data_IF_672207193690
#
_entry.id   IF_672207193690
#
_cell.length_a   1.000
_cell.length_b   1.000
_cell.length_c   1.000
_cell.angle_alpha   90.00
_cell.angle_beta   90.00
_cell.angle_gamma   90.00
#
_symmetry.space_group_name_H-M   'P 1'
#
loop_
_entity.id
_entity.type
_entity.pdbx_description
1 polymer ?
#
# COMPACT_ATOMS: atom_id res chain seq x y z
N UNK A 1 2.88 -8.74 13.39
CA UNK A 1 1.96 -9.89 12.16
C UNK A 1 3.18 -9.73 10.62
N UNK A 2 3.33 -11.39 10.73
CA UNK A 2 4.16 -12.09 9.82
C UNK A 2 3.16 -12.03 8.56
N UNK A 3 4.08 -11.65 7.01
CA UNK A 3 3.14 -12.26 5.70
C UNK A 3 4.38 -12.80 4.69
N UNK A 4 4.28 -13.98 4.26
CA UNK A 4 4.78 -14.55 3.81
C UNK A 4 4.23 -15.19 1.91
N UNK A 5 5.03 -14.62 1.09
CA UNK A 5 4.58 -15.41 -0.15
C UNK A 5 5.85 -16.41 -0.42
N UNK A 6 4.80 -17.14 -1.24
CA UNK A 6 5.62 -18.68 -1.34
C UNK A 6 5.43 -19.28 -2.48
N UNK A 7 6.23 -19.26 -3.12
CA UNK A 7 6.58 -19.52 -4.62
C UNK A 7 5.58 -19.36 -5.70
N UNK A 8 5.04 -18.17 -5.46
CA UNK A 8 3.73 -17.42 -6.46
C UNK A 8 4.17 -17.31 -7.38
N UNK A 9 3.16 -17.96 -8.21
CA UNK A 9 3.47 -17.42 -9.62
C UNK A 9 1.29 -16.89 -10.18
N UNK A 10 1.72 -15.74 -11.03
CA UNK A 10 0.70 -14.93 -11.42
C UNK A 10 0.93 -14.02 -12.11
N UNK A 11 -0.96 -13.93 -13.41
CA UNK A 11 -0.71 -13.12 -14.14
C UNK A 11 -1.82 -13.19 -14.92
N UNK A 12 -2.39 -12.29 -16.28
CA UNK A 12 -3.83 -12.31 -16.40
C UNK A 12 -3.64 -12.65 -17.98
N UNK A 13 -4.94 -13.15 -18.76
CA UNK A 13 -5.15 -13.58 -19.81
C UNK A 13 -4.39 -14.77 -20.45
N UNK A 14 -3.68 -15.54 -19.70
CA UNK A 14 -2.61 -16.44 -20.07
C UNK A 14 -1.49 -16.33 -19.43
N UNK A 15 -1.18 -14.76 -19.79
CA UNK A 15 0.26 -14.33 -19.85
C UNK A 15 0.48 -14.42 -17.94
N UNK A 16 1.99 -15.14 -17.58
CA UNK A 16 2.62 -15.52 -16.61
C UNK A 16 3.25 -13.69 -16.23
N UNK A 17 3.18 -12.88 -15.30
CA UNK A 17 3.87 -11.87 -14.83
C UNK A 17 4.56 -12.12 -13.63
N UNK A 18 4.22 -12.87 -13.06
CA UNK A 18 4.96 -13.73 -11.50
C UNK A 18 5.09 -15.28 -11.55
N UNK A 19 6.71 -15.42 -11.60
CA UNK A 19 7.25 -16.88 -11.60
C UNK A 19 7.44 -17.23 -10.28
N UNK A 20 7.00 -17.95 -9.58
CA UNK A 20 7.72 -18.61 -8.53
C UNK A 20 8.47 -18.05 -7.21
N UNK A 21 7.75 -16.64 -7.13
CA UNK A 21 8.05 -15.40 -6.34
C UNK A 21 8.20 -15.93 -4.30
N UNK A 22 9.35 -16.04 -4.12
CA UNK A 22 8.90 -15.79 -2.96
C UNK A 22 9.49 -14.48 -2.29
N UNK A 23 8.97 -14.07 -0.88
CA UNK A 23 9.47 -12.75 -0.38
C UNK A 23 8.67 -12.79 1.34
N UNK A 24 9.36 -12.52 2.23
CA UNK A 24 9.05 -12.76 3.26
C UNK A 24 8.88 -10.56 4.02
N UNK A 25 7.81 -10.46 4.28
CA UNK A 25 7.40 -8.85 4.74
C UNK A 25 7.82 -8.62 6.54
N UNK A 26 8.90 -8.15 6.82
CA UNK A 26 8.83 -8.08 8.38
C UNK A 26 7.51 -7.19 8.63
N UNK A 27 7.58 -7.55 10.33
CA UNK A 27 6.26 -7.09 10.60
C UNK A 27 7.20 -5.50 11.45
N UNK A 28 6.10 -4.78 11.03
CA UNK A 28 6.62 -2.97 11.56
C UNK A 28 7.18 -1.83 10.88
N UNK A 29 8.09 -2.87 9.98
CA UNK A 29 8.99 -2.10 8.70
C UNK A 29 7.79 -1.58 7.53
N UNK A 30 8.78 -0.44 6.73
CA UNK A 30 8.46 -0.36 5.29
C UNK A 30 9.06 -1.21 4.38
N UNK A 31 8.64 -1.81 3.46
CA UNK A 31 9.17 -2.69 2.12
C UNK A 31 8.83 -2.22 0.86
N UNK A 32 9.32 -1.75 0.34
CA UNK A 32 10.01 -1.05 -1.08
C UNK A 32 9.82 -1.86 -2.08
N UNK A 33 8.83 -2.38 -2.86
CA UNK A 33 9.17 -2.90 -4.33
C UNK A 33 9.49 -2.12 -5.43
N UNK A 34 10.61 -1.88 -6.01
CA UNK A 34 11.07 -1.54 -6.82
C UNK A 34 11.43 -2.38 -8.08
N UNK A 35 12.23 -1.38 -9.49
CA UNK A 35 12.11 -2.49 -11.07
C UNK A 35 11.43 -1.76 -11.83
N UNK A 36 11.44 -2.15 -13.31
CA UNK A 36 11.47 -1.36 -14.30
C UNK A 36 10.10 -1.80 -14.42
N UNK A 37 9.30 -0.52 -15.51
CA UNK A 37 8.14 -0.83 -15.34
C UNK A 37 7.46 -2.02 -16.04
N UNK A 38 6.42 -3.01 -16.17
CA UNK A 38 5.82 -3.87 -16.38
C UNK A 38 6.76 -5.23 -15.74
N UNK A 39 7.67 -5.22 -14.77
CA UNK A 39 8.31 -6.19 -13.16
C UNK A 39 7.66 -7.25 -13.13
N UNK A 40 6.38 -6.58 -12.45
CA UNK A 40 5.17 -7.57 -11.62
C UNK A 40 5.25 -6.39 -10.42
N UNK A 41 5.83 -5.65 -10.12
CA UNK A 41 5.61 -5.21 -8.53
C UNK A 41 3.84 -5.00 -8.61
N UNK A 42 3.07 -4.30 -9.17
CA UNK A 42 1.28 -3.87 -8.83
C UNK A 42 0.44 -5.33 -9.15
N UNK A 43 1.43 -6.42 -9.95
CA UNK A 43 0.62 -8.05 -9.81
C UNK A 43 1.06 -8.07 -8.41
N UNK A 44 2.31 -8.22 -7.97
CA UNK A 44 2.66 -8.86 -6.59
C UNK A 44 1.53 -8.23 -5.36
N UNK A 45 1.79 -6.89 -5.47
CA UNK A 45 1.06 -6.28 -4.68
C UNK A 45 -0.28 -6.38 -4.40
N UNK A 46 -1.49 -6.62 -6.17
CA UNK A 46 -2.52 -7.60 -6.01
C UNK A 46 -2.90 -8.60 -5.43
N UNK A 47 -1.63 -9.54 -5.35
CA UNK A 47 -1.46 -11.10 -5.15
C UNK A 47 -1.78 -11.52 -3.88
N UNK A 48 -0.61 -10.17 -3.01
CA UNK A 48 -0.74 -9.65 -1.66
C UNK A 48 -1.94 -9.44 -0.84
N UNK A 49 -2.64 -8.51 -1.70
CA UNK A 49 -3.69 -7.49 -1.15
C UNK A 49 -5.18 -8.89 -1.23
N UNK A 50 -5.06 -9.76 -2.00
CA UNK A 50 -6.29 -11.06 -2.14
C UNK A 50 -7.13 -10.04 -3.48
N UNK A 51 -6.79 -9.34 -4.48
CA UNK A 51 -7.36 -8.48 -5.27
C UNK A 51 -7.42 -9.26 -6.91
N UNK A 52 -5.96 -10.09 -6.97
CA UNK A 52 -5.06 -11.30 -7.89
C UNK A 52 -5.26 -12.76 -7.19
N UNK A 53 -5.97 -13.42 -7.89
CA UNK A 53 -5.75 -14.98 -7.30
C UNK A 53 -4.69 -15.73 -7.73
N UNK A 54 -3.16 -16.09 -7.15
CA UNK A 54 -2.32 -16.83 -7.60
C UNK A 54 -2.86 -18.14 -8.39
N UNK A 55 -1.82 -18.55 -9.53
CA UNK A 55 -2.06 -19.28 -10.51
C UNK A 55 -1.10 -20.52 -9.42
N UNK A 56 -0.28 -20.55 -8.96
CA UNK A 56 0.38 -21.07 -7.81
C UNK A 56 0.75 -20.76 -6.99
N UNK A 57 1.25 -21.87 -5.95
CA UNK A 57 2.28 -20.64 -4.54
C UNK A 57 1.34 -20.58 -3.66
N UNK A 58 1.33 -19.96 -2.27
CA UNK A 58 0.36 -19.24 -1.77
C UNK A 58 0.73 -18.12 -1.12
N UNK A 59 0.14 -16.94 -0.48
CA UNK A 59 0.33 -15.92 0.58
C UNK A 59 0.13 -16.32 1.58
N UNK A 60 0.63 -16.30 2.74
CA UNK A 60 0.32 -16.82 4.37
C UNK A 60 0.59 -15.40 5.38
N UNK A 61 -0.53 -15.26 6.02
CA UNK A 61 -0.82 -13.87 6.97
C UNK A 61 -0.78 -14.91 8.16
N UNK A 62 0.17 -14.60 9.45
CA UNK A 62 0.51 -15.25 10.57
C UNK A 62 0.07 -16.78 10.30
N UNK A 63 0.68 -16.91 9.51
CA UNK A 63 0.44 -18.35 9.92
C UNK A 63 -0.32 -19.34 9.25
N UNK A 64 -1.31 -18.16 8.31
CA UNK A 64 -2.34 -18.98 8.18
C UNK A 64 -2.70 -18.75 6.80
N UNK A 65 -3.21 -19.75 5.72
CA UNK A 65 -3.13 -18.95 4.11
C UNK A 65 -3.71 -17.60 3.87
N UNK A 66 -4.23 -16.84 3.15
CA UNK A 66 -4.88 -15.39 2.98
C UNK A 66 -6.04 -15.89 2.63
N UNK A 67 -6.33 -17.04 1.80
CA UNK A 67 -7.43 -17.20 1.08
C UNK A 67 -8.61 -17.70 1.72
N UNK A 68 -7.64 -18.06 3.11
CA UNK A 68 -9.07 -18.61 4.40
C UNK A 68 -9.28 -17.83 5.28
N UNK A 69 -8.68 -16.58 4.85
CA UNK A 69 -9.53 -15.46 5.53
C UNK A 69 -10.96 -15.02 4.87
N UNK A 70 -12.22 -14.75 6.28
CA UNK A 70 -13.68 -13.76 5.26
C UNK A 70 -12.82 -12.54 4.93
N UNK A 71 -13.61 -12.01 4.27
CA UNK A 71 -12.81 -10.75 3.46
C UNK A 71 -12.82 -9.77 4.48
N UNK A 72 -14.00 -9.72 5.67
CA UNK A 72 -14.34 -8.45 6.58
C UNK A 72 -13.15 -8.93 7.21
N UNK A 73 -12.50 -10.21 7.76
CA UNK A 73 -12.08 -10.43 8.74
C UNK A 73 -10.19 -9.68 8.00
N UNK A 74 -10.39 -10.24 6.96
CA UNK A 74 -8.90 -9.88 6.41
C UNK A 74 -8.66 -8.09 5.98
N UNK A 75 -9.70 -7.73 5.85
CA UNK A 75 -10.11 -5.57 5.30
C UNK A 75 -10.05 -5.34 6.72
N UNK A 76 -10.36 -5.68 8.43
CA UNK A 76 -9.31 -5.59 9.13
C UNK A 76 -8.58 -5.50 9.66
N UNK A 77 -7.33 -5.81 8.93
CA UNK A 77 -5.88 -6.45 9.29
C UNK A 77 -4.84 -5.97 7.56
N UNK A 78 -5.75 -5.86 7.02
CA UNK A 78 -4.77 -5.22 5.62
C UNK A 78 -5.54 -4.34 5.17
N UNK A 79 -5.42 -3.04 4.54
CA UNK A 79 -5.69 -2.09 3.86
C UNK A 79 -4.80 -2.02 2.56
N UNK A 80 -5.70 -1.30 1.22
CA UNK A 80 -4.89 -1.60 0.16
C UNK A 80 -5.47 -0.25 -0.75
N UNK A 81 -4.00 0.88 -0.78
CA UNK A 81 -4.49 1.95 -1.72
C UNK A 81 -3.89 0.94 -3.40
N UNK A 82 -4.89 1.50 -4.07
CA UNK A 82 -4.23 1.11 -5.96
C UNK A 82 -4.41 1.89 -6.29
N UNK A 83 -3.12 1.89 -7.41
CA UNK A 83 -2.89 3.31 -8.47
C UNK A 83 -3.88 3.88 -8.71
N UNK A 84 -4.82 3.63 -9.19
CA UNK A 84 -5.96 4.60 -9.79
C UNK A 84 -7.41 4.05 -9.11
N UNK A 85 -7.62 5.31 -8.55
CA UNK A 85 -9.11 5.74 -7.42
C UNK A 85 -9.44 6.92 -7.62
N UNK A 86 -10.58 6.77 -8.11
CA UNK A 86 -12.24 7.92 -8.38
C UNK A 86 -12.93 7.92 -7.52
N UNK A 87 -12.83 9.30 -6.49
CA UNK A 87 -13.80 9.64 -5.85
C UNK A 87 -15.27 10.24 -6.93
N UNK A 88 -16.48 10.17 -7.01
CA UNK A 88 -17.33 10.81 -7.12
C UNK A 88 -17.33 12.08 -6.70
N UNK A 89 -17.37 13.27 -7.37
CA UNK A 89 -16.81 14.33 -6.97
C UNK A 89 -17.66 14.99 -5.75
N UNK A 90 -18.72 15.08 -5.42
CA UNK A 90 -19.31 15.80 -4.60
C UNK A 90 -19.79 15.13 -2.93
N UNK A 91 -18.56 13.86 -2.62
CA UNK A 91 -18.00 13.31 -1.60
C UNK A 91 -17.36 14.17 -0.73
N UNK A 92 -17.75 14.54 1.01
CA UNK A 92 -16.99 14.83 1.37
C UNK A 92 -15.81 14.21 1.85
N UNK A 93 -14.18 14.59 2.29
CA UNK A 93 -13.10 14.27 3.08
C UNK A 93 -13.50 13.49 4.21
N UNK A 94 -14.53 14.08 5.10
CA UNK A 94 -14.77 13.38 6.28
C UNK A 94 -15.83 12.19 5.76
N UNK A 95 -16.21 11.82 4.70
CA UNK A 95 -17.25 10.81 3.98
C UNK A 95 -16.59 9.82 3.46
N UNK A 96 -15.35 9.86 2.88
CA UNK A 96 -14.46 9.64 2.13
C UNK A 96 -13.54 8.95 2.64
N UNK A 97 -13.06 9.52 4.24
CA UNK A 97 -12.37 8.64 4.76
C UNK A 97 -12.95 7.84 5.95
N UNK A 98 -14.37 8.26 6.07
CA UNK A 98 -15.27 7.51 6.66
C UNK A 98 -15.78 5.83 6.10
N UNK A 99 -15.88 6.16 5.23
CA UNK A 99 -15.40 4.45 4.54
C UNK A 99 -14.89 3.56 4.67
N UNK A 100 -13.73 4.48 5.23
CA UNK A 100 -12.54 3.58 5.82
C UNK A 100 -13.22 2.58 6.95
N UNK A 101 -14.70 2.92 7.54
CA UNK A 101 -14.87 2.01 8.34
C UNK A 101 -15.42 1.15 8.17
N UNK A 102 -15.71 1.09 6.91
CA UNK A 102 -17.43 -0.03 6.46
C UNK A 102 -16.27 -2.13 7.24
N UNK A 103 -15.22 -2.20 7.30
CA UNK A 103 -15.17 -3.49 7.80
C UNK A 103 -15.53 -3.71 9.47
N UNK A 104 -15.47 -2.53 9.86
CA UNK A 104 -16.37 -2.55 10.98
C UNK A 104 -17.48 -1.81 11.96
N UNK A 105 -18.09 -1.96 10.59
CA UNK A 105 -19.71 -1.58 10.62
C UNK A 105 -20.20 -2.94 11.38
N UNK A 106 -21.32 -2.60 11.87
CA UNK A 106 -22.94 -3.71 11.88
C UNK A 106 -23.83 -3.38 11.10
N UNK A 107 -23.77 -3.40 9.86
CA UNK A 107 -24.53 -3.34 8.82
C UNK A 107 -24.15 -1.84 8.32
N UNK A 108 -25.60 -1.02 7.37
CA UNK A 108 -25.51 -0.12 6.24
C UNK A 108 -25.88 1.35 7.10
N UNK A 109 -26.19 1.31 8.49
CA UNK A 109 -26.27 2.62 9.09
C UNK A 109 -25.23 3.59 9.64
N UNK A 110 -25.44 4.89 10.12
CA UNK A 110 -24.59 5.68 10.36
C UNK A 110 -23.33 5.51 10.76
N UNK A 111 -22.30 5.79 10.71
CA UNK A 111 -21.29 6.01 11.90
C UNK A 111 -21.55 5.77 13.51
N UNK A 112 -20.59 4.85 14.25
CA UNK A 112 -21.22 5.26 15.52
C UNK A 112 -20.16 6.08 15.95
N UNK A 113 -20.62 6.41 17.51
CA UNK A 113 -19.62 7.18 17.96
C UNK A 113 -17.80 6.89 17.98
N UNK A 114 -17.18 5.77 17.81
CA UNK A 114 -16.24 5.37 18.06
C UNK A 114 -15.81 5.50 16.56
N UNK A 115 -16.66 4.66 15.45
CA UNK A 115 -16.31 5.14 14.19
C UNK A 115 -15.97 6.56 13.71
N UNK A 116 -16.91 7.45 14.03
CA UNK A 116 -16.27 9.58 14.28
C UNK A 116 -14.95 9.97 14.90
N UNK A 117 -15.00 8.95 16.16
CA UNK A 117 -13.71 9.06 17.15
C UNK A 117 -12.25 8.93 16.06
N UNK A 118 -12.39 7.63 15.72
CA UNK A 118 -11.50 7.45 14.67
C UNK A 118 -10.83 8.23 13.35
N UNK A 119 -12.47 8.33 12.31
CA UNK A 119 -12.31 9.29 11.54
C UNK A 119 -11.56 10.70 11.73
N UNK A 120 -12.07 11.14 13.18
CA UNK A 120 -11.54 12.53 13.59
C UNK A 120 -9.88 12.37 13.71
N UNK A 121 -9.60 11.64 14.55
CA UNK A 121 -8.31 11.50 14.74
C UNK A 121 -7.52 10.69 13.53
N UNK A 122 -7.59 10.28 12.69
CA UNK A 122 -7.04 9.70 11.43
C UNK A 122 -6.95 11.03 10.26
N UNK A 123 -8.01 12.08 10.76
CA UNK A 123 -8.35 13.51 9.75
C UNK A 123 -6.75 14.09 10.24
N UNK A 124 -6.78 14.01 11.80
CA UNK A 124 -5.68 14.76 12.47
C UNK A 124 -4.04 14.32 12.06
N UNK A 125 -4.20 12.84 12.19
CA UNK A 125 -2.80 12.49 11.74
C UNK A 125 -2.44 12.62 10.22
N UNK A 126 -3.18 12.65 9.26
CA UNK A 126 -2.84 12.98 7.83
C UNK A 126 -3.40 14.58 7.25
N UNK A 127 -3.31 15.61 8.69
CA UNK A 127 -3.48 17.27 8.61
C UNK A 127 -5.00 16.85 7.31
N UNK A 128 -5.84 16.72 7.21
CA UNK A 128 -6.91 16.43 6.69
C UNK A 128 -7.99 17.76 7.54
N UNK A 129 -7.67 17.44 9.06
CA UNK A 129 -9.07 18.06 9.76
C UNK A 129 -9.22 19.62 8.86
N UNK A 130 -8.67 20.53 8.02
CA UNK A 130 -9.23 21.69 7.98
C UNK A 130 -10.28 21.50 6.72
N UNK A 131 -10.60 20.54 6.14
CA UNK A 131 -10.78 19.96 4.79
C UNK A 131 -11.76 19.02 5.07
N UNK A 132 -12.07 18.38 6.25
CA UNK A 132 -13.28 17.80 6.35
C UNK A 132 -14.39 17.44 5.58
N UNK A 133 -15.22 18.86 5.63
CA UNK A 133 -16.44 18.84 4.95
C UNK A 133 -16.32 19.86 3.51
N UNK A 134 -15.04 19.25 3.21
CA UNK A 134 -14.48 20.08 1.96
C UNK A 134 -14.71 18.48 0.45
N UNK A 135 -15.48 18.88 -0.39
CA UNK A 135 -15.69 17.78 -1.65
C UNK A 135 -14.06 17.42 -2.20
N UNK A 136 -13.71 16.22 -2.05
CA UNK A 136 -13.06 15.94 -2.85
C UNK A 136 -12.63 16.21 -4.18
N UNK A 137 -13.19 16.40 -4.70
CA UNK A 137 -12.70 16.83 -6.04
C UNK A 137 -12.27 18.41 -6.12
N UNK A 138 -12.61 19.11 -5.52
CA UNK A 138 -12.19 20.54 -5.01
C UNK A 138 -10.75 20.29 -4.53
N UNK A 139 -9.68 19.34 -3.80
CA UNK A 139 -9.03 19.06 -3.42
C UNK A 139 -7.30 18.87 -4.72
N UNK A 140 -6.54 19.88 -3.99
CA UNK A 140 -4.97 20.00 -4.84
C UNK A 140 -4.58 18.02 -4.82
N UNK A 141 -3.86 17.74 -6.05
CA UNK A 141 -3.17 16.09 -5.94
C UNK A 141 -2.83 15.70 -5.07
N UNK A 142 -1.90 16.29 -3.87
CA UNK A 142 -1.36 16.11 -2.50
C UNK A 142 -2.58 16.04 -2.03
N UNK A 143 -3.32 16.86 -1.62
CA UNK A 143 -4.52 17.10 -0.63
C UNK A 143 -5.25 15.38 -0.73
N UNK A 144 -5.65 15.56 -2.31
CA UNK A 144 -6.81 14.38 -2.39
C UNK A 144 -5.87 12.76 -2.16
N UNK A 145 -4.62 12.96 -2.76
CA UNK A 145 -3.89 11.65 -2.37
C UNK A 145 -3.92 11.17 -0.33
N UNK A 146 -3.23 12.12 0.15
CA UNK A 146 -3.60 12.57 1.42
C UNK A 146 -4.99 11.91 1.74
N UNK A 147 -6.13 12.39 1.54
CA UNK A 147 -7.57 11.94 1.55
C UNK A 147 -7.63 10.32 1.06
N UNK A 148 -7.00 10.31 -0.13
CA UNK A 148 -7.41 8.46 -0.04
C UNK A 148 -6.04 7.61 1.05
N UNK A 149 -5.26 7.92 1.77
CA UNK A 149 -4.27 7.57 2.81
C UNK A 149 -4.98 7.44 3.88
N UNK A 150 -5.47 8.55 3.87
CA UNK A 150 -6.84 8.61 5.27
C UNK A 150 -7.93 7.77 5.34
N UNK A 151 -8.36 7.05 4.39
CA UNK A 151 -9.68 6.09 4.37
C UNK A 151 -9.17 5.27 4.32
N UNK A 152 -7.82 5.04 3.80
CA UNK A 152 -7.28 3.25 4.19
C UNK A 152 -6.33 3.17 5.60
N UNK A 153 -6.10 4.64 6.23
CA UNK A 153 -5.77 4.50 7.81
C UNK A 153 -7.04 4.28 8.39
N UNK A 154 -7.97 4.98 8.10
CA UNK A 154 -9.32 4.60 8.80
C UNK A 154 -10.05 3.48 9.57
N UNK A 155 -9.36 2.60 8.00
CA UNK A 155 -9.78 1.05 8.47
C UNK A 155 -9.00 0.12 9.83
N UNK A 156 -7.92 0.93 10.08
CA UNK A 156 -6.82 0.35 11.21
C UNK A 156 -6.13 -0.69 10.75
N UNK A 157 -5.44 -1.10 9.77
CA UNK A 157 -4.68 -2.13 9.55
C UNK A 157 -3.64 -2.15 10.08
N UNK A 158 -3.14 -3.89 10.08
CA UNK A 158 -1.91 -3.57 10.09
C UNK A 158 -0.97 -3.70 9.48
N UNK A 159 -1.43 -3.69 8.07
CA UNK A 159 -0.73 -4.05 6.67
C UNK A 159 -1.50 -2.89 5.78
N UNK A 160 -0.63 -2.02 5.31
CA UNK A 160 -0.81 -1.16 4.47
C UNK A 160 -0.47 -1.07 3.49
N UNK A 161 -0.90 -1.98 2.26
CA UNK A 161 0.04 -1.54 0.60
C UNK A 161 -0.71 -0.54 -0.16
N UNK A 162 0.21 0.16 -0.46
CA UNK A 162 0.38 1.36 -1.29
C UNK A 162 0.76 1.14 -2.81
N UNK A 163 0.40 0.98 -4.04
CA UNK A 163 0.69 1.05 -5.08
C UNK A 163 0.69 2.25 -5.81
N UNK A 164 1.79 2.55 -6.02
CA UNK A 164 2.43 3.74 -6.33
C UNK A 164 1.80 4.77 -5.80
N UNK A 165 2.01 5.40 -4.67
CA UNK A 165 0.99 6.15 -3.71
C UNK A 165 1.41 8.15 -4.41
N UNK A 166 2.49 8.04 -4.95
CA UNK A 166 3.32 9.38 -5.07
C UNK A 166 3.16 9.94 -6.84
N UNK A 167 2.75 8.84 -7.56
CA UNK A 167 2.57 8.92 -9.17
C UNK A 167 1.46 10.13 -9.53
N UNK A 168 1.78 11.12 -10.21
CA UNK A 168 1.27 12.44 -10.85
C UNK A 168 0.82 13.23 -9.92
N UNK A 169 1.51 13.55 -8.89
CA UNK A 169 2.41 14.60 -7.89
C UNK A 169 3.54 15.13 -8.37
N UNK A 170 3.42 16.38 -8.03
CA UNK A 170 4.59 17.25 -7.95
C UNK A 170 5.53 16.51 -7.20
N UNK A 171 6.93 17.23 -7.25
CA UNK A 171 8.32 16.80 -6.15
C UNK A 171 7.90 16.67 -5.20
N UNK A 172 7.39 18.24 -4.56
CA UNK A 172 6.71 18.65 -2.89
C UNK A 172 6.24 17.55 -2.50
N UNK A 173 4.88 17.39 -3.42
CA UNK A 173 3.62 16.44 -2.91
C UNK A 173 4.09 15.18 -2.70
N UNK A 174 4.95 14.80 -3.88
CA UNK A 174 5.63 13.83 -3.26
C UNK A 174 6.27 13.17 -1.98
N UNK A 175 7.10 14.26 -1.59
CA UNK A 175 8.10 13.90 -0.54
C UNK A 175 7.06 13.94 0.75
N UNK A 176 6.00 14.93 0.78
CA UNK A 176 5.16 15.02 1.76
C UNK A 176 4.53 13.44 1.88
N UNK A 177 4.05 12.80 0.89
CA UNK A 177 3.43 11.71 1.04
C UNK A 177 4.38 10.77 1.57
N UNK A 178 5.46 11.01 1.04
CA UNK A 178 6.21 9.66 1.67
C UNK A 178 6.86 10.21 3.23
N UNK A 179 6.66 11.16 3.65
CA UNK A 179 7.42 11.55 5.03
C UNK A 179 5.60 10.96 5.70
N UNK A 180 4.69 11.39 5.44
CA UNK A 180 3.25 11.30 5.43
C UNK A 180 3.11 9.52 6.41
N UNK A 181 3.57 8.67 4.93
CA UNK A 181 3.56 7.22 5.38
C UNK A 181 4.90 6.90 6.20
N UNK A 182 5.86 7.28 6.73
CA UNK A 182 7.11 6.96 7.38
C UNK A 182 6.18 7.46 8.60
N UNK A 183 5.82 8.61 9.19
CA UNK A 183 5.39 8.99 9.94
C UNK A 183 4.22 8.18 11.06
N UNK A 184 2.98 7.94 9.79
CA UNK A 184 1.91 6.50 10.04
C UNK A 184 2.66 5.15 10.66
N UNK A 185 4.08 4.76 9.49
CA UNK A 185 4.60 3.47 10.03
C UNK A 185 5.02 3.62 11.79
N UNK A 186 5.68 4.79 11.86
CA UNK A 186 6.78 4.92 13.47
C UNK A 186 5.74 5.10 14.52
N UNK A 187 4.97 5.95 14.15
CA UNK A 187 3.56 6.43 14.97
C UNK A 187 2.70 5.20 15.64
N UNK A 188 2.26 4.49 14.45
CA UNK A 188 1.32 3.46 14.44
C UNK A 188 1.68 2.11 14.73
N UNK A 189 3.21 1.40 14.08
CA UNK A 189 4.15 0.64 14.00
C UNK A 189 3.44 -0.66 12.88
N UNK A 190 2.38 0.45 12.02
CA UNK A 190 2.14 -1.30 11.11
C UNK A 190 2.94 -0.90 9.63
N UNK A 191 2.79 -2.27 9.38
CA UNK A 191 3.86 -2.61 8.30
C UNK A 191 3.56 -2.04 7.08
N UNK A 192 4.00 -1.71 6.46
CA UNK A 192 3.64 -1.04 5.09
C UNK A 192 4.52 -1.44 3.76
N UNK A 193 4.09 -2.19 3.00
CA UNK A 193 4.37 -2.11 1.29
C UNK A 193 4.11 -1.70 0.30
N UNK A 194 4.91 -0.81 -0.44
CA UNK A 194 4.54 0.03 -1.22
C UNK A 194 4.96 -0.45 -2.57
N UNK A 195 4.73 0.41 -3.88
CA UNK A 195 5.71 0.23 -4.76
C UNK A 195 6.16 1.80 -5.26
N UNK A 196 7.07 1.91 -5.52
CA UNK A 196 7.77 3.30 -6.07
C UNK A 196 8.45 2.98 -7.31
N UNK A 197 8.93 4.11 -7.94
CA UNK A 197 9.17 4.10 -9.48
C UNK A 197 10.67 5.14 -9.05
N UNK A 198 10.46 6.01 -8.52
CA UNK A 198 11.55 6.64 -7.78
C UNK A 198 12.88 6.16 -6.62
N UNK A 199 13.71 6.27 -6.99
CA UNK A 199 14.66 4.99 -6.01
C UNK A 199 14.86 6.36 -4.84
N UNK A 200 15.05 7.38 -4.90
CA UNK A 200 15.16 8.16 -3.87
C UNK A 200 14.18 8.31 -2.90
N UNK A 201 13.20 8.38 -3.57
CA UNK A 201 12.19 8.39 -2.49
C UNK A 201 12.06 6.99 -1.65
N UNK A 202 12.58 5.81 -2.43
CA UNK A 202 12.68 4.31 -1.84
C UNK A 202 13.61 4.60 -1.00
N UNK A 203 14.99 4.70 -1.44
CA UNK A 203 15.54 5.19 -0.74
C UNK A 203 15.49 5.74 0.63
N UNK A 204 14.94 7.11 0.84
CA UNK A 204 14.45 7.33 2.04
C UNK A 204 13.77 6.82 2.95
N UNK A 205 12.83 6.32 2.70
CA UNK A 205 11.58 5.60 3.68
C UNK A 205 11.64 4.24 3.63
N UNK A 206 12.49 3.61 3.21
CA UNK A 206 12.29 1.89 3.48
C UNK A 206 13.69 1.22 4.03
N UNK A 207 12.78 0.23 4.91
CA UNK A 207 14.05 -0.51 5.68
C UNK A 207 14.51 -1.61 4.49
N UNK A 208 13.71 -2.17 3.84
CA UNK A 208 13.86 -3.22 2.76
C UNK A 208 13.68 -2.36 1.15
N UNK A 209 14.25 -2.87 0.53
CA UNK A 209 14.04 -2.74 -0.61
C UNK A 209 13.84 -3.74 -1.20
N UNK A 210 13.05 -4.03 -2.52
CA UNK A 210 13.23 -5.64 -3.23
C UNK A 210 12.72 -5.47 -4.33
N UNK A 211 13.87 -5.78 -5.43
CA UNK A 211 14.26 -5.44 -7.16
C UNK A 211 13.64 -6.96 -7.57
N UNK A 212 12.21 -6.10 -8.75
CA UNK A 212 11.53 -7.26 -9.46
C UNK A 212 12.38 -6.87 -10.98
N UNK A 213 12.91 -8.14 -11.83
CA UNK A 213 13.44 -8.47 -13.24
C UNK A 213 12.73 -9.82 -13.49
N UNK A 214 12.47 -9.85 -14.68
CA UNK A 214 12.07 -10.76 -15.80
C UNK A 214 11.02 -11.69 -14.45
N UNK A 215 9.85 -10.99 -14.14
CA UNK A 215 9.20 -11.90 -13.00
C UNK A 215 9.24 -12.34 -11.99
N UNK A 216 10.44 -12.47 -11.63
CA UNK A 216 11.19 -12.73 -10.33
C UNK A 216 11.74 -11.78 -9.42
N UNK A 217 11.77 -11.78 -7.97
CA UNK A 217 12.66 -11.49 -7.03
C UNK A 217 13.99 -11.48 -7.08
N UNK A 218 15.08 -10.01 -7.71
CA UNK A 218 16.33 -10.65 -7.54
C UNK A 218 16.98 -10.15 -6.53
N UNK A 219 16.69 -8.96 -6.17
CA UNK A 219 17.49 -8.29 -4.67
C UNK A 219 16.64 -7.90 -4.08
N UNK A 220 17.00 -8.47 -2.28
CA UNK A 220 16.29 -8.03 -1.31
C UNK A 220 17.35 -7.17 -0.67
N UNK A 221 17.44 -6.56 0.37
CA UNK A 221 18.36 -5.64 1.16
C UNK A 221 17.66 -4.53 1.52
N UNK A 222 18.73 -3.66 2.35
CA UNK A 222 18.59 -2.54 2.89
C UNK A 222 18.98 -1.09 1.79
N UNK A 223 18.40 -0.35 1.77
CA UNK A 223 18.80 1.11 0.68
C UNK A 223 20.45 0.97 -0.16
N UNK A 224 21.01 0.86 0.86
CA UNK A 224 22.82 1.20 1.01
C UNK A 224 22.81 -0.27 0.28
N UNK A 225 22.52 -1.58 0.30
CA UNK A 225 22.98 -2.40 -0.65
C UNK A 225 21.96 -2.67 -1.81
N UNK A 226 21.26 -2.47 -1.76
CA UNK A 226 20.28 -2.42 -3.81
C UNK A 226 20.91 -1.09 -4.35
N UNK A 227 20.67 -0.35 -3.89
CA UNK A 227 21.45 1.08 -4.40
C UNK A 227 22.72 0.99 -5.05
N UNK A 228 23.65 0.17 -5.33
CA UNK A 228 25.02 -0.25 -5.54
C UNK A 228 25.16 -0.15 -6.96
N UNK A 229 26.65 0.45 -7.66
CA UNK A 229 25.83 0.38 -9.47
C UNK A 229 25.68 -1.05 -10.19
N UNK A 230 26.09 -1.85 -9.75
CA UNK A 230 26.05 -3.20 -9.61
C UNK A 230 24.55 -3.65 -10.30
N UNK A 231 24.05 -3.52 -8.88
CA UNK A 231 22.66 -3.79 -9.29
C UNK A 231 21.68 -3.34 -9.78
N UNK A 232 21.94 -1.74 -9.49
CA UNK A 232 21.40 -0.74 -10.72
C UNK A 232 21.47 -1.10 -11.78
N UNK A 233 22.48 -1.23 -12.69
CA UNK A 233 23.00 -1.97 -13.81
C UNK A 233 21.86 -3.26 -14.61
N UNK A 234 22.38 -4.26 -13.14
CA UNK A 234 21.13 -5.37 -13.65
C UNK A 234 19.91 -5.31 -13.86
N UNK A 235 19.46 -4.14 -12.53
CA UNK A 235 17.90 -4.00 -12.82
C UNK A 235 17.05 -3.08 -13.40
N UNK A 236 18.09 -2.14 -13.84
CA UNK A 236 17.49 -1.14 -14.71
C UNK A 236 18.25 -0.60 -15.88
N UNK A 237 19.45 -1.24 -16.40
CA UNK A 237 20.28 -1.34 -17.27
C UNK A 237 21.17 0.17 -17.08
N UNK A 238 21.42 0.87 -16.27
CA UNK A 238 21.50 2.16 -16.00
C UNK A 238 23.43 1.93 -15.33
#
# INVERSE_FOLDING_TARGET
MKLDVKSVSAGYGGKLVLDGVDLTVPEGGILTLVGANGSGKSTLLKVIGRLLEPRAGEIVLDGRAIRSYGTTELARKMAILPQLHHAAGEITVGELVGYGRFPHRRGFGQLSADDRAVVDETLKLTRLEPFRNRPVGTLSGGERQRAWIAMTLAQQPRFLLLDEPTTFLDVRCQFDIIELVCDLNRRLGITVLMVLHDLNLAARCSDILVTLKERKIRHIGTPAEILRPEILRDIFGI
#
